data_IF_459893851025
#
_entry.id   IF_459893851025
#
_cell.length_a   1.000
_cell.length_b   1.000
_cell.length_c   1.000
_cell.angle_alpha   90.00
_cell.angle_beta   90.00
_cell.angle_gamma   90.00
#
_symmetry.space_group_name_H-M   'P 1'
#
loop_
_entity.id
_entity.type
_entity.pdbx_description
1 polymer ?
#
# COMPACT_ATOMS: atom_id res chain seq x y z
N UNK A 1 3.24 -10.38 -7.64
CA UNK A 1 2.11 -9.12 -7.52
C UNK A 1 1.54 -8.94 -8.67
N UNK A 2 1.13 -9.56 -10.01
CA UNK A 2 0.92 -9.36 -11.19
C UNK A 2 -0.10 -10.71 -11.83
N UNK A 3 -0.92 -11.21 -10.77
CA UNK A 3 -1.94 -11.94 -11.63
C UNK A 3 -3.37 -11.83 -10.71
N UNK A 4 -3.90 -10.28 -11.47
CA UNK A 4 -5.20 -10.32 -11.02
C UNK A 4 -6.10 -9.45 -12.51
N UNK A 5 -5.16 -9.58 -13.10
CA UNK A 5 -5.91 -8.88 -14.53
C UNK A 5 -6.54 -10.01 -15.16
N UNK A 6 -7.82 -10.42 -15.54
CA UNK A 6 -8.32 -10.93 -16.58
C UNK A 6 -7.01 -10.91 -17.96
N UNK A 7 -6.62 -12.16 -18.58
CA UNK A 7 -5.40 -11.61 -19.36
C UNK A 7 -5.67 -10.64 -20.83
N UNK A 8 -7.34 -10.58 -21.36
CA UNK A 8 -7.93 -9.63 -22.01
C UNK A 8 -7.38 -7.96 -21.23
N UNK A 9 -8.05 -7.73 -19.97
CA UNK A 9 -7.51 -6.39 -19.64
C UNK A 9 -6.53 -5.97 -19.56
N UNK A 10 -5.78 -6.41 -19.27
CA UNK A 10 -4.11 -6.44 -19.20
C UNK A 10 -3.38 -5.65 -20.10
N UNK A 11 -3.77 -7.03 -21.36
CA UNK A 11 -3.28 -6.68 -22.95
C UNK A 11 -4.09 -5.45 -23.73
N UNK A 12 -5.39 -5.12 -23.34
CA UNK A 12 -5.97 -4.00 -23.40
C UNK A 12 -5.46 -2.53 -23.33
N UNK A 13 -5.38 -2.90 -21.75
CA UNK A 13 -4.71 -1.24 -20.89
C UNK A 13 -3.34 -1.12 -21.73
N UNK A 14 -2.33 -2.12 -22.08
CA UNK A 14 -0.96 -2.39 -22.53
C UNK A 14 -0.92 -1.75 -23.87
N UNK A 15 -2.26 -2.41 -24.73
CA UNK A 15 -1.80 -1.74 -25.94
C UNK A 15 -2.22 0.05 -26.25
N UNK A 16 -3.86 0.36 -25.23
CA UNK A 16 -3.91 1.39 -25.26
C UNK A 16 -2.91 2.63 -24.90
N UNK A 17 -2.31 1.86 -23.86
CA UNK A 17 -1.17 2.72 -23.17
C UNK A 17 0.16 3.10 -24.37
N UNK A 18 0.11 1.37 -24.57
CA UNK A 18 1.27 1.86 -26.08
C UNK A 18 1.23 2.63 -27.04
N UNK A 19 0.07 2.34 -27.56
CA UNK A 19 -0.30 3.43 -28.58
C UNK A 19 -0.35 5.35 -28.40
N UNK A 20 -0.76 5.52 -27.27
CA UNK A 20 -0.57 6.82 -26.16
C UNK A 20 1.12 7.62 -26.35
N UNK A 21 1.26 6.44 -25.70
CA UNK A 21 2.81 6.71 -25.28
C UNK A 21 3.60 7.10 -27.13
N UNK A 22 3.39 5.82 -27.98
CA UNK A 22 3.96 5.82 -29.75
C UNK A 22 3.25 7.57 -30.20
N UNK A 23 1.79 7.78 -30.11
CA UNK A 23 1.30 8.99 -30.58
C UNK A 23 1.66 10.40 -29.88
N UNK A 24 2.20 10.76 -28.68
CA UNK A 24 3.32 11.38 -27.95
C UNK A 24 4.39 11.40 -28.43
N UNK A 25 5.23 10.52 -28.80
CA UNK A 25 6.59 10.58 -28.55
C UNK A 25 6.66 10.67 -30.26
N UNK A 26 6.08 10.36 -31.42
CA UNK A 26 6.04 11.13 -32.93
C UNK A 26 5.33 12.51 -32.59
N UNK A 27 4.52 13.15 -32.15
CA UNK A 27 4.00 14.07 -31.86
C UNK A 27 5.11 15.46 -31.28
N UNK A 28 5.71 14.73 -30.51
CA UNK A 28 6.96 15.39 -29.50
C UNK A 28 8.44 15.42 -29.88
N UNK A 29 8.66 14.60 -30.36
CA UNK A 29 10.28 14.50 -30.91
C UNK A 29 10.22 13.72 -32.61
N UNK A 30 9.14 12.90 -33.29
CA UNK A 30 9.49 12.58 -34.15
C UNK A 30 9.41 13.95 -35.42
N UNK A 31 7.88 14.57 -34.90
CA UNK A 31 6.94 15.31 -35.97
C UNK A 31 7.89 16.74 -36.12
N UNK A 32 7.88 17.65 -34.89
CA UNK A 32 8.95 18.51 -34.62
C UNK A 32 10.16 19.06 -35.38
N UNK A 33 11.02 17.46 -35.38
CA UNK A 33 12.67 17.42 -35.68
C UNK A 33 12.02 17.24 -37.35
N UNK A 34 11.02 16.85 -37.81
CA UNK A 34 11.50 16.58 -39.27
C UNK A 34 10.17 18.04 -39.73
N UNK A 35 9.43 18.75 -39.30
CA UNK A 35 8.72 19.71 -39.38
C UNK A 35 8.98 21.23 -38.59
N UNK A 36 10.03 21.71 -38.80
CA UNK A 36 10.05 23.50 -38.23
C UNK A 36 8.89 23.98 -37.68
N UNK A 37 7.70 24.08 -38.71
CA UNK A 37 6.91 24.57 -38.48
C UNK A 37 5.42 24.06 -37.42
N UNK A 38 5.66 22.89 -37.10
CA UNK A 38 5.07 22.20 -36.44
C UNK A 38 4.38 22.74 -34.72
N UNK A 39 3.40 22.38 -34.51
CA UNK A 39 1.95 22.72 -35.14
C UNK A 39 1.72 23.52 -35.88
N UNK A 40 2.32 24.68 -35.94
CA UNK A 40 2.01 25.74 -37.13
C UNK A 40 0.67 25.92 -37.11
N UNK A 41 -0.13 26.24 -38.25
CA UNK A 41 -1.06 26.85 -38.91
C UNK A 41 -2.01 25.98 -38.68
N UNK A 42 -2.07 24.53 -38.33
CA UNK A 42 -2.91 23.41 -37.90
C UNK A 42 -3.24 23.24 -36.14
N UNK A 43 -2.62 23.90 -35.76
CA UNK A 43 -2.64 24.09 -34.08
C UNK A 43 -4.34 23.35 -33.32
N UNK A 44 -5.08 23.89 -34.43
CA UNK A 44 -6.21 24.04 -34.05
C UNK A 44 -6.93 22.34 -34.31
N UNK A 45 -6.66 21.86 -35.51
CA UNK A 45 -6.98 20.59 -35.50
C UNK A 45 -6.21 19.29 -35.17
N UNK A 46 -4.61 19.85 -34.68
CA UNK A 46 -3.96 19.00 -33.73
C UNK A 46 -4.78 19.02 -32.05
N UNK A 47 -4.64 20.18 -31.56
CA UNK A 47 -5.43 20.00 -30.39
C UNK A 47 -7.07 19.11 -30.02
N UNK A 48 -7.89 19.38 -31.28
CA UNK A 48 -9.06 18.70 -31.63
C UNK A 48 -8.76 17.24 -31.05
N UNK A 49 -7.80 16.48 -32.15
CA UNK A 49 -7.43 15.14 -32.15
C UNK A 49 -6.64 15.47 -30.74
N UNK A 50 -6.38 16.06 -29.86
CA UNK A 50 -5.45 15.54 -28.64
C UNK A 50 -6.58 15.16 -27.84
N UNK A 51 -7.69 16.37 -27.65
CA UNK A 51 -8.63 16.15 -26.78
C UNK A 51 -9.50 15.00 -26.93
N UNK A 52 -9.95 14.51 -28.45
CA UNK A 52 -10.26 13.15 -28.62
C UNK A 52 -9.74 11.78 -28.07
N UNK A 53 -8.32 11.82 -28.06
CA UNK A 53 -7.66 11.18 -27.64
C UNK A 53 -7.84 10.78 -26.21
N UNK A 54 -7.63 12.25 -25.86
CA UNK A 54 -7.44 12.18 -23.92
C UNK A 54 -9.03 12.28 -23.20
N UNK A 55 -9.96 12.55 -23.74
CA UNK A 55 -11.52 12.00 -23.44
C UNK A 55 -11.20 10.69 -23.85
N UNK A 56 -10.97 9.64 -24.99
CA UNK A 56 -11.31 8.42 -25.32
C UNK A 56 -10.31 7.82 -24.22
N UNK A 57 -9.33 8.20 -23.91
CA UNK A 57 -8.26 7.42 -22.52
C UNK A 57 -9.02 7.98 -21.41
N UNK A 58 -9.49 8.73 -20.99
CA UNK A 58 -10.23 8.87 -20.13
C UNK A 58 -11.41 8.23 -19.56
N UNK A 59 -12.36 7.74 -20.39
CA UNK A 59 -13.56 6.90 -20.80
C UNK A 59 -13.35 5.50 -21.07
N UNK A 60 -11.40 5.60 -21.58
CA UNK A 60 -11.65 3.41 -21.34
C UNK A 60 -11.24 3.44 -19.70
N UNK A 61 -10.29 4.79 -19.17
CA UNK A 61 -10.15 4.55 -17.64
C UNK A 61 -11.53 4.47 -16.65
N UNK A 62 -12.40 4.77 -17.15
CA UNK A 62 -13.76 4.82 -16.48
C UNK A 62 -14.20 3.07 -16.72
N UNK A 63 -14.27 3.13 -18.00
CA UNK A 63 -14.81 1.70 -18.58
C UNK A 63 -14.19 0.77 -17.93
N UNK A 64 -12.95 0.24 -18.19
CA UNK A 64 -12.36 -0.68 -17.61
C UNK A 64 -11.35 -0.40 -16.45
N UNK A 65 -11.56 0.95 -15.87
CA UNK A 65 -11.20 0.99 -14.05
C UNK A 65 -11.85 0.69 -13.07
N UNK A 66 -13.72 0.55 -13.78
CA UNK A 66 -14.51 0.49 -12.89
C UNK A 66 -14.12 -1.02 -12.58
N UNK A 67 -13.28 -1.85 -12.88
CA UNK A 67 -13.17 -3.26 -11.98
C UNK A 67 -11.89 -2.87 -11.41
N UNK A 68 -11.87 -2.50 -10.45
CA UNK A 68 -10.88 -2.19 -8.83
C UNK A 68 -11.27 -1.79 -8.14
N UNK A 69 -12.67 -1.41 -7.92
CA UNK A 69 -13.85 -1.04 -6.75
C UNK A 69 -15.08 -2.25 -6.28
N UNK A 70 -14.77 -3.16 -6.28
CA UNK A 70 -15.89 -3.83 -5.07
C UNK A 70 -15.26 -5.30 -5.10
N UNK A 71 -15.11 -6.01 -4.53
CA UNK A 71 -14.95 -7.43 -3.85
C UNK A 71 -15.15 -7.07 -2.27
N UNK A 72 -15.96 -6.62 -2.01
CA UNK A 72 -16.92 -6.32 -0.34
C UNK A 72 -18.51 -5.88 -0.84
N UNK A 73 -19.03 -7.19 -1.68
CA UNK A 73 -20.66 -7.77 -1.28
C UNK A 73 -20.71 -8.59 -1.15
N UNK A 74 -20.75 -9.53 -0.55
CA UNK A 74 -21.79 -10.43 0.36
C UNK A 74 -22.87 -11.24 -0.66
N UNK A 75 -22.98 -12.34 -0.82
CA UNK A 75 -24.39 -13.07 -1.06
C UNK A 75 -24.43 -14.34 -0.52
N UNK A 76 -24.69 -15.09 0.39
CA UNK A 76 -25.92 -14.64 1.20
C UNK A 76 -26.47 -15.96 2.56
N UNK A 77 -26.88 -15.33 3.61
CA UNK A 77 -28.08 -15.96 3.86
C UNK A 77 -28.46 -14.95 5.42
N UNK A 78 -29.97 -14.42 4.91
CA UNK A 78 -30.72 -13.90 6.00
C UNK A 78 -30.89 -15.13 7.06
N UNK A 79 -31.16 -14.66 8.15
CA UNK A 79 -32.50 -14.57 8.97
C UNK A 79 -32.48 -13.74 10.03
N UNK A 80 -33.57 -13.20 10.10
CA UNK A 80 -34.72 -12.05 10.87
C UNK A 80 -34.68 -12.78 12.17
N UNK A 81 -34.16 -12.66 13.50
CA UNK A 81 -34.47 -13.09 14.52
C UNK A 81 -34.16 -12.17 15.95
N UNK A 82 -35.17 -11.53 16.47
CA UNK A 82 -34.35 -10.94 17.68
C UNK A 82 -34.80 -11.99 18.78
N UNK A 83 -33.54 -12.29 19.62
CA UNK A 83 -33.80 -12.46 20.81
C UNK A 83 -32.56 -12.38 21.61
N UNK A 84 -32.66 -11.64 22.87
CA UNK A 84 -32.10 -10.91 24.52
C UNK A 84 -30.43 -10.93 24.31
N UNK A 85 -30.11 -10.13 24.73
CA UNK A 85 -28.70 -10.25 25.27
C UNK A 85 -28.07 -11.31 25.94
N UNK A 86 -26.97 -11.84 25.64
CA UNK A 86 -25.98 -12.99 25.92
C UNK A 86 -25.01 -12.46 26.62
N UNK A 87 -24.44 -12.55 27.46
CA UNK A 87 -23.27 -12.24 28.77
C UNK A 87 -22.04 -12.71 27.47
N UNK A 88 -20.98 -11.39 27.57
CA UNK A 88 -20.10 -10.96 27.04
C UNK A 88 -19.23 -11.84 26.60
N UNK A 89 -19.00 -12.19 24.86
CA UNK A 89 -18.23 -13.72 24.76
C UNK A 89 -16.90 -13.30 25.20
N UNK A 90 -16.07 -14.25 25.68
CA UNK A 90 -14.78 -13.89 26.66
C UNK A 90 -14.15 -13.59 25.42
N UNK A 91 -13.04 -12.62 25.83
CA UNK A 91 -11.90 -12.19 25.15
C UNK A 91 -11.26 -12.85 23.68
N UNK A 92 -11.61 -12.24 22.62
CA UNK A 92 -11.04 -13.30 21.42
C UNK A 92 -10.35 -13.75 21.85
N UNK A 93 -9.78 -14.79 21.52
CA UNK A 93 -8.34 -15.18 20.69
C UNK A 93 -7.49 -14.64 20.27
N UNK A 94 -6.41 -13.93 20.87
CA UNK A 94 -5.72 -12.95 19.49
C UNK A 94 -5.70 -12.86 18.45
N UNK A 95 -6.11 -12.57 17.42
CA UNK A 95 -6.33 -12.80 16.07
C UNK A 95 -4.55 -13.21 15.89
N UNK A 96 -4.26 -14.27 15.40
CA UNK A 96 -2.94 -14.30 15.03
C UNK A 96 -2.58 -13.45 13.54
N UNK A 97 -1.42 -12.34 13.85
CA UNK A 97 -1.14 -11.51 12.87
C UNK A 97 -0.31 -12.44 12.01
N UNK A 98 -0.63 -11.75 10.63
CA UNK A 98 -0.22 -12.26 9.12
C UNK A 98 1.31 -11.17 8.86
N UNK A 99 2.23 -12.16 9.08
CA UNK A 99 3.47 -11.43 8.72
C UNK A 99 3.84 -10.78 7.73
N UNK A 100 3.36 -11.29 6.61
CA UNK A 100 2.92 -10.83 4.91
C UNK A 100 2.45 -9.18 5.21
N UNK A 101 1.60 -9.45 5.97
CA UNK A 101 0.90 -7.91 6.29
C UNK A 101 1.48 -7.01 6.93
N UNK A 102 2.39 -7.67 7.70
CA UNK A 102 3.25 -6.89 8.96
C UNK A 102 4.40 -5.87 8.48
N UNK A 103 4.76 -6.61 7.13
CA UNK A 103 6.04 -6.27 6.75
C UNK A 103 5.15 -4.76 5.90
N UNK A 104 3.92 -4.91 5.48
CA UNK A 104 3.89 -3.67 4.77
C UNK A 104 3.29 -3.20 5.01
N UNK A 105 2.78 -2.52 6.59
CA UNK A 105 2.69 -2.15 7.61
C UNK A 105 4.09 -1.16 7.96
N UNK A 106 4.89 -1.97 8.25
CA UNK A 106 5.89 -1.68 8.31
C UNK A 106 6.81 -0.56 7.81
N UNK A 107 6.65 -1.25 6.33
CA UNK A 107 7.04 0.53 5.47
C UNK A 107 6.17 1.10 5.26
N UNK A 108 4.53 0.89 5.22
CA UNK A 108 4.19 2.25 5.37
C UNK A 108 4.45 3.25 6.44
N UNK A 109 4.10 2.82 7.87
CA UNK A 109 4.79 3.59 8.68
C UNK A 109 6.42 4.01 8.96
N UNK A 110 6.95 3.78 8.14
CA UNK A 110 8.07 4.23 7.95
C UNK A 110 9.46 3.60 8.57
N UNK A 111 9.35 2.97 9.27
CA UNK A 111 9.87 2.21 10.25
C UNK A 111 11.44 1.83 9.44
N UNK A 112 11.11 1.50 8.88
CA UNK A 112 12.71 1.15 7.61
C UNK A 112 13.51 2.49 7.99
N UNK A 113 13.19 3.63 8.04
CA UNK A 113 14.05 4.79 8.28
C UNK A 113 14.83 4.88 9.34
N UNK A 114 14.16 4.47 10.26
CA UNK A 114 14.84 4.34 11.42
C UNK A 114 15.69 3.23 12.33
N UNK A 115 15.03 2.09 11.95
CA UNK A 115 15.17 1.31 12.23
C UNK A 115 16.32 0.46 11.34
N UNK A 116 17.56 -0.54 11.72
CA UNK A 116 18.00 -1.65 10.75
C UNK A 116 16.73 -2.97 10.85
N UNK A 117 16.54 -3.86 10.01
CA UNK A 117 15.84 -5.30 9.85
C UNK A 117 15.55 -5.67 8.41
N UNK A 118 16.62 -6.87 9.02
CA UNK A 118 16.96 -7.54 7.56
C UNK A 118 15.76 -8.32 6.85
N UNK A 119 14.98 -8.47 7.27
CA UNK A 119 13.82 -9.09 6.93
C UNK A 119 12.79 -7.89 5.95
N UNK A 120 12.89 -6.69 6.29
CA UNK A 120 12.44 -5.27 5.81
C UNK A 120 13.39 -4.80 4.97
N UNK A 121 14.53 -5.56 4.43
CA UNK A 121 16.04 -4.62 3.72
C UNK A 121 16.03 -3.25 4.48
N UNK A 122 16.06 -3.10 5.58
CA UNK A 122 15.95 -2.14 6.43
C UNK A 122 17.06 -1.76 6.85
N UNK A 123 17.48 -0.26 6.86
CA UNK A 123 18.91 0.17 6.98
C UNK A 123 18.75 0.90 8.13
N UNK A 124 18.32 1.64 8.66
CA UNK A 124 18.15 2.61 10.20
C UNK A 124 19.07 2.71 10.96
N UNK A 125 19.39 3.47 11.35
CA UNK A 125 20.23 4.33 12.29
C UNK A 125 19.77 4.68 13.37
N UNK A 126 18.38 5.40 13.80
CA UNK A 126 18.45 5.92 14.17
C UNK A 126 18.06 5.18 15.57
N UNK A 127 16.62 4.51 15.32
CA UNK A 127 16.30 3.45 16.48
C UNK A 127 17.02 2.10 16.51
N UNK A 128 17.71 1.41 17.58
CA UNK A 128 17.85 0.27 17.64
C UNK A 128 17.78 -0.84 16.36
N UNK A 129 18.73 -1.65 16.14
CA UNK A 129 18.88 -2.79 15.47
C UNK A 129 18.26 -3.78 16.01
N UNK A 130 16.90 -4.15 14.97
CA UNK A 130 15.63 -4.85 15.48
C UNK A 130 16.45 -6.28 15.82
N UNK A 131 16.70 -6.56 14.54
CA UNK A 131 17.65 -8.17 14.41
C UNK A 131 18.05 -8.35 15.73
N UNK A 132 18.69 -7.69 16.28
CA UNK A 132 19.47 -7.77 17.72
C UNK A 132 18.82 -7.44 18.93
N UNK A 133 17.75 -5.95 18.62
CA UNK A 133 17.12 -5.64 19.95
C UNK A 133 15.82 -6.97 20.16
N UNK A 134 15.48 -7.29 19.34
CA UNK A 134 14.32 -8.40 19.66
C UNK A 134 14.52 -9.88 20.05
N UNK A 135 15.98 -9.71 19.90
CA UNK A 135 16.33 -11.25 20.58
C UNK A 135 16.17 -11.91 21.79
N UNK A 136 15.10 -12.98 21.91
CA UNK A 136 14.68 -13.47 22.83
C UNK A 136 13.46 -12.87 23.45
N UNK A 137 12.91 -11.92 22.83
CA UNK A 137 11.92 -10.76 23.61
C UNK A 137 10.65 -11.71 22.92
N UNK A 138 9.51 -11.53 23.42
CA UNK A 138 7.81 -12.14 22.79
C UNK A 138 7.83 -11.07 22.24
N UNK A 139 6.04 -12.11 21.88
CA UNK A 139 5.54 -11.17 21.21
C UNK A 139 4.26 -9.81 21.85
N UNK A 140 4.56 -9.55 23.57
CA UNK A 140 3.99 -9.15 24.36
C UNK A 140 4.99 -8.12 24.49
N UNK A 141 5.86 -8.18 24.71
CA UNK A 141 7.14 -7.25 24.65
C UNK A 141 7.04 -6.13 23.23
N UNK A 142 7.35 -6.94 22.19
CA UNK A 142 7.17 -5.74 21.23
C UNK A 142 6.18 -5.14 20.67
N UNK A 143 4.71 -5.86 21.35
CA UNK A 143 3.62 -4.85 21.37
C UNK A 143 3.41 -3.58 21.91
N UNK A 144 3.90 -4.29 22.87
CA UNK A 144 4.29 -2.63 24.13
C UNK A 144 5.00 -1.83 23.19
N UNK A 145 5.99 -2.64 23.15
CA UNK A 145 6.96 -1.12 22.84
C UNK A 145 6.39 -0.72 21.04
N UNK A 146 5.44 -1.14 20.69
CA UNK A 146 4.83 -0.48 19.44
C UNK A 146 4.12 0.53 19.71
N UNK A 147 3.62 0.37 20.91
CA UNK A 147 2.40 1.37 21.27
C UNK A 147 2.88 1.77 22.36
N UNK A 148 3.56 1.40 23.34
CA UNK A 148 4.33 2.25 24.18
C UNK A 148 5.85 2.76 23.88
N UNK A 149 6.41 3.39 23.09
CA UNK A 149 7.43 3.09 22.90
C UNK A 149 8.91 3.95 24.02
N UNK A 150 8.09 4.63 24.70
CA UNK A 150 8.90 4.83 25.71
C UNK A 150 9.43 4.11 27.24
N UNK A 151 8.31 3.13 27.41
CA UNK A 151 8.05 2.47 28.44
C UNK A 151 9.41 1.36 28.94
N UNK A 152 9.87 0.56 27.72
CA UNK A 152 11.51 0.22 28.05
C UNK A 152 12.09 0.82 26.70
N UNK A 153 13.24 1.41 27.08
CA UNK A 153 13.83 1.77 25.91
C UNK A 153 14.64 1.41 25.68
N UNK A 154 15.71 0.94 24.62
CA UNK A 154 16.89 0.19 23.94
C UNK A 154 18.53 1.23 25.02
N UNK A 155 19.17 0.27 25.33
CA UNK A 155 20.29 1.12 25.66
C UNK A 155 21.07 1.60 24.57
N UNK A 156 21.14 3.08 25.19
CA UNK A 156 21.68 3.57 24.13
C UNK A 156 21.01 4.86 23.32
N UNK A 157 19.85 4.75 23.63
CA UNK A 157 18.59 5.90 22.12
C UNK A 157 17.85 6.18 24.15
N UNK A 158 17.49 7.44 23.24
CA UNK A 158 16.47 8.62 23.91
C UNK A 158 15.25 8.40 24.05
N UNK A 159 15.04 8.96 24.96
CA UNK A 159 12.77 9.01 24.85
C UNK A 159 12.44 10.17 23.72
N UNK A 160 11.14 9.37 23.23
CA UNK A 160 10.14 10.28 22.51
C UNK A 160 11.10 10.57 20.64
N UNK A 161 11.86 9.47 20.42
CA UNK A 161 12.60 9.45 18.99
C UNK A 161 11.58 8.45 18.46
N UNK A 162 11.01 7.10 18.88
CA UNK A 162 10.02 6.66 18.44
C UNK A 162 8.29 7.04 18.61
N UNK A 163 7.63 7.33 17.65
CA UNK A 163 5.78 8.20 17.60
C UNK A 163 5.31 7.27 18.76
N UNK A 164 4.71 7.87 19.63
CA UNK A 164 4.07 7.65 20.38
C UNK A 164 2.50 7.30 19.95
N UNK A 165 2.07 7.31 18.58
CA UNK A 165 0.53 7.55 18.54
C UNK A 165 0.31 5.95 17.53
N UNK A 166 1.17 5.25 17.81
CA UNK A 166 0.72 4.15 16.85
C UNK A 166 -0.16 3.23 17.40
N UNK A 167 -0.58 2.96 18.71
CA UNK A 167 -2.04 2.85 19.04
C UNK A 167 -2.93 3.09 18.92
N UNK A 168 -3.07 4.43 18.18
CA UNK A 168 -4.07 5.29 17.91
C UNK A 168 -4.34 5.59 16.20
N UNK A 169 -3.21 5.23 15.49
CA UNK A 169 -2.97 5.07 14.49
C UNK A 169 -3.08 3.96 13.67
N UNK A 170 -2.83 2.76 14.51
CA UNK A 170 -2.83 1.52 13.53
C UNK A 170 -3.86 1.10 14.16
N UNK A 171 -4.92 -0.28 13.38
CA UNK A 171 -5.82 -0.41 14.48
C UNK A 171 -5.15 -2.06 14.78
N UNK A 172 -5.92 -2.52 15.92
CA UNK A 172 -5.99 -3.69 16.70
C UNK A 172 -4.66 -4.83 15.69
N UNK A 173 -5.74 -5.35 14.67
CA UNK A 173 -5.14 -6.41 13.73
C UNK A 173 -3.50 -5.78 13.02
N UNK A 174 -3.24 -4.26 12.43
CA UNK A 174 -2.23 -3.69 12.17
C UNK A 174 -1.40 -4.01 12.79
N UNK A 175 -1.79 -3.45 14.20
CA UNK A 175 -0.39 -3.83 15.15
C UNK A 175 -0.01 -5.28 15.24
N UNK A 176 -0.86 -6.08 15.02
CA UNK A 176 -0.67 -7.83 15.19
C UNK A 176 -0.14 -8.29 14.08
N UNK A 177 -0.21 -7.92 13.12
CA UNK A 177 0.26 -8.25 12.08
C UNK A 177 1.59 -7.40 12.05
N UNK A 178 1.93 -6.27 12.51
CA UNK A 178 3.52 -6.13 12.88
C UNK A 178 4.02 -6.35 13.85
N UNK A 179 3.46 -6.96 14.80
CA UNK A 179 4.27 -8.06 15.84
C UNK A 179 4.67 -9.06 15.29
N UNK A 180 3.57 -9.98 14.66
CA UNK A 180 3.96 -11.03 13.56
C UNK A 180 5.17 -11.38 12.83
N UNK A 181 5.05 -9.91 12.15
CA UNK A 181 6.40 -10.08 11.13
C UNK A 181 7.55 -9.33 11.80
N UNK A 182 7.74 -8.71 12.96
CA UNK A 182 8.72 -8.68 13.51
C UNK A 182 9.35 -9.78 14.70
N UNK A 183 8.54 -10.65 14.95
CA UNK A 183 8.57 -11.88 15.74
C UNK A 183 9.15 -13.11 15.12
N UNK A 184 8.89 -13.33 13.68
CA UNK A 184 8.88 -13.86 13.17
C UNK A 184 10.80 -14.31 12.49
N UNK A 185 11.84 -12.80 13.05
CA UNK A 185 13.08 -12.87 12.74
C UNK A 185 14.40 -12.77 13.95
N UNK A 186 13.52 -12.98 14.68
CA UNK A 186 14.14 -12.94 16.27
C UNK A 186 14.83 -14.31 16.75
#
# INVERSE_FOLDING_TARGET
MLLALSTGHAVGLAVVAGAFIAFALVSALVIPRRRPQYPGKHLGWFIVVTLVFFVGMLAAVEIFGAESEETAAETGTNRPGMTLPEPPPPPPAAQEGKAPNGKIVFSAQGCSSCHTFKAANATGTVGPDLDTALKGKDAAFVHESIVDPNKVIASGYQPNIMPQNFGQTLTPTQINDLVAFLTQSG
#
